data_IF_176460892161
#
_entry.id   IF_176460892161
#
_cell.length_a   1.000
_cell.length_b   1.000
_cell.length_c   1.000
_cell.angle_alpha   90.00
_cell.angle_beta   90.00
_cell.angle_gamma   90.00
#
_symmetry.space_group_name_H-M   'P 1'
#
loop_
_entity.id
_entity.type
_entity.pdbx_description
1 polymer ?
#
# COMPACT_ATOMS: atom_id res chain seq x y z
N UNK A 1 10.50 -5.15 -27.90
CA UNK A 1 10.03 -5.17 -25.93
C UNK A 1 9.98 -6.33 -24.99
N UNK A 2 10.80 -6.39 -24.14
CA UNK A 2 10.69 -7.81 -23.74
C UNK A 2 9.58 -7.68 -22.82
N UNK A 3 8.45 -9.09 -22.80
CA UNK A 3 7.32 -8.78 -21.66
C UNK A 3 8.02 -8.08 -20.10
N UNK A 4 7.37 -7.65 -19.43
CA UNK A 4 8.04 -7.24 -18.14
C UNK A 4 7.60 -8.85 -17.49
N UNK A 5 8.32 -9.24 -16.47
CA UNK A 5 8.37 -10.17 -15.37
C UNK A 5 7.56 -10.36 -14.51
N UNK A 6 6.67 -11.19 -13.65
CA UNK A 6 6.41 -10.66 -12.55
C UNK A 6 6.83 -10.01 -11.51
N UNK A 7 6.24 -9.75 -10.87
CA UNK A 7 7.00 -8.94 -8.73
C UNK A 7 7.46 -10.22 -8.75
N UNK A 8 7.10 -11.35 -8.46
CA UNK A 8 7.03 -12.61 -7.64
C UNK A 8 8.52 -12.88 -7.97
N UNK A 9 8.86 -12.85 -9.50
CA UNK A 9 10.05 -13.67 -10.03
C UNK A 9 11.21 -12.44 -9.75
N UNK A 10 11.06 -11.57 -9.40
CA UNK A 10 11.72 -10.37 -8.69
C UNK A 10 12.25 -10.70 -7.16
N UNK A 11 11.28 -11.08 -6.50
CA UNK A 11 10.62 -11.66 -4.68
C UNK A 11 12.07 -12.81 -4.85
N UNK A 12 11.69 -13.76 -5.73
CA UNK A 12 12.69 -15.06 -6.01
C UNK A 12 14.30 -14.64 -6.03
N UNK A 13 14.54 -13.61 -7.06
CA UNK A 13 15.26 -13.46 -7.86
C UNK A 13 16.35 -12.89 -6.53
N UNK A 14 15.53 -12.04 -5.35
CA UNK A 14 16.53 -11.01 -4.12
C UNK A 14 16.71 -12.32 -3.23
N UNK A 15 16.69 -13.27 -3.36
CA UNK A 15 16.57 -14.49 -1.91
C UNK A 15 16.06 -13.84 -0.44
N UNK A 16 15.02 -12.62 -0.84
CA UNK A 16 14.50 -12.11 0.39
C UNK A 16 15.14 -11.28 1.50
N UNK A 17 16.31 -10.85 0.36
CA UNK A 17 17.31 -9.58 0.38
C UNK A 17 16.10 -8.26 0.64
N UNK A 18 16.15 -7.11 1.28
CA UNK A 18 16.33 -5.94 0.89
C UNK A 18 16.51 -5.44 -0.05
N UNK A 19 15.52 -4.55 -0.85
CA UNK A 19 15.98 -3.92 -2.03
C UNK A 19 15.45 -2.25 -2.28
N UNK A 20 16.26 -1.73 -3.42
CA UNK A 20 15.13 -0.36 -3.73
C UNK A 20 15.18 0.00 -4.88
N UNK A 21 14.17 0.30 -5.70
CA UNK A 21 13.86 0.02 -6.67
C UNK A 21 14.96 1.41 -7.14
N UNK A 22 15.41 1.29 -8.44
CA UNK A 22 16.47 2.35 -9.06
C UNK A 22 15.35 3.19 -10.16
N UNK A 23 15.03 2.45 -10.83
CA UNK A 23 14.30 3.04 -12.08
C UNK A 23 12.79 2.24 -12.68
N UNK A 24 12.24 2.89 -12.96
CA UNK A 24 10.61 2.47 -13.46
C UNK A 24 10.60 3.51 -14.82
N UNK A 25 10.48 2.56 -15.50
CA UNK A 25 9.73 2.85 -16.84
C UNK A 25 8.32 2.72 -17.33
N UNK A 26 7.88 3.98 -17.37
CA UNK A 26 6.36 4.31 -17.58
C UNK A 26 5.79 3.56 -19.11
N UNK A 27 4.71 3.46 -19.49
CA UNK A 27 4.20 2.79 -20.51
C UNK A 27 4.46 3.41 -21.84
N UNK A 28 4.86 5.20 -21.60
CA UNK A 28 5.23 5.69 -22.99
C UNK A 28 6.74 5.66 -23.08
N UNK A 29 7.71 4.96 -22.34
CA UNK A 29 8.77 4.96 -23.00
C UNK A 29 9.64 5.72 -21.56
N UNK A 30 9.06 6.40 -21.12
CA UNK A 30 9.74 8.00 -20.05
C UNK A 30 10.05 7.03 -18.65
N UNK A 31 11.22 7.23 -18.18
CA UNK A 31 12.28 6.66 -17.29
C UNK A 31 11.95 7.51 -16.00
N UNK A 32 11.84 7.23 -14.86
CA UNK A 32 12.43 7.72 -13.96
C UNK A 32 13.33 7.19 -13.13
N UNK A 33 13.87 7.83 -12.59
CA UNK A 33 15.31 7.36 -11.87
C UNK A 33 14.98 7.49 -10.11
N UNK A 34 15.69 6.69 -9.09
CA UNK A 34 16.05 6.98 -8.05
C UNK A 34 16.19 6.17 -7.31
N UNK A 35 16.04 6.35 -5.85
CA UNK A 35 16.04 5.08 -4.96
C UNK A 35 14.77 5.00 -4.55
N UNK A 36 13.69 4.15 -4.51
CA UNK A 36 12.40 4.15 -4.32
C UNK A 36 12.19 2.88 -3.30
N UNK A 37 12.06 2.66 -1.71
CA UNK A 37 11.75 1.93 -1.17
C UNK A 37 10.25 1.12 -1.81
N UNK A 38 10.06 -0.75 -1.64
CA UNK A 38 9.12 -1.44 -2.07
C UNK A 38 7.97 -0.97 -0.72
N UNK A 39 6.54 -0.76 -1.43
CA UNK A 39 5.82 -0.84 0.40
C UNK A 39 5.59 -1.92 0.68
N UNK A 40 5.34 -1.85 2.28
CA UNK A 40 5.65 -3.36 3.20
C UNK A 40 4.97 -4.31 2.39
N UNK A 41 3.09 -3.94 1.71
CA UNK A 41 2.76 -5.17 0.88
C UNK A 41 3.41 -5.66 0.34
N UNK A 42 4.51 -5.08 -0.80
CA UNK A 42 5.30 -5.73 -1.68
C UNK A 42 6.26 -6.00 -1.35
N UNK A 43 6.76 -6.19 0.11
CA UNK A 43 7.85 -7.15 0.88
C UNK A 43 7.44 -8.09 1.36
N UNK A 44 5.40 -8.72 1.69
CA UNK A 44 5.48 -10.26 1.70
C UNK A 44 6.02 -10.77 1.13
N UNK A 45 6.07 -12.38 1.43
CA UNK A 45 6.31 -13.57 0.70
C UNK A 45 4.77 -13.37 -0.66
N UNK A 46 5.32 -13.73 -1.69
CA UNK A 46 4.03 -13.85 -2.28
C UNK A 46 3.02 -15.15 -1.97
N UNK A 47 3.36 -15.92 -1.20
CA UNK A 47 2.20 -16.62 -0.36
C UNK A 47 1.09 -15.66 0.50
N UNK A 48 1.72 -14.40 1.10
CA UNK A 48 1.27 -13.80 2.20
C UNK A 48 0.67 -12.73 1.19
N UNK A 49 1.13 -12.25 -0.10
CA UNK A 49 0.19 -11.82 -0.73
C UNK A 49 -0.87 -11.99 -1.35
N UNK A 50 -0.52 -13.14 -2.02
CA UNK A 50 -2.44 -13.75 -2.06
C UNK A 50 -3.27 -14.05 -1.04
N UNK A 51 -2.93 -14.15 0.13
CA UNK A 51 -3.81 -14.32 1.27
C UNK A 51 -3.92 -13.11 1.75
N UNK A 52 -3.43 -11.96 1.95
CA UNK A 52 -3.85 -10.46 1.78
C UNK A 52 -4.71 -10.28 0.75
N UNK A 53 -4.15 -10.42 -1.06
CA UNK A 53 -5.54 -10.55 -1.56
C UNK A 53 -6.78 -11.11 -1.56
N UNK A 54 -6.79 -11.88 -1.50
CA UNK A 54 -7.96 -12.76 -0.71
C UNK A 54 -8.79 -12.40 -0.03
N UNK A 55 -8.62 -12.03 1.18
CA UNK A 55 -8.94 -11.56 2.27
C UNK A 55 -9.88 -10.06 2.21
N UNK A 56 -8.95 -9.45 1.28
CA UNK A 56 -9.62 -7.98 0.70
C UNK A 56 -10.43 -8.35 -0.29
N UNK A 57 -10.27 -9.40 -0.90
CA UNK A 57 -11.57 -9.98 -2.11
C UNK A 57 -12.93 -10.53 -1.46
N UNK A 58 -12.64 -11.12 -0.44
CA UNK A 58 -13.59 -11.69 0.57
C UNK A 58 -14.30 -10.42 1.51
N UNK A 59 -13.86 -9.26 1.58
CA UNK A 59 -14.45 -8.03 2.10
C UNK A 59 -14.29 -8.68 3.57
N UNK A 60 -13.15 -9.56 4.38
CA UNK A 60 -12.42 -9.84 5.55
C UNK A 60 -13.56 -10.91 5.92
N UNK A 61 -14.27 -11.88 5.08
CA UNK A 61 -14.81 -12.67 5.52
C UNK A 61 -13.90 -14.30 5.36
N UNK A 62 -13.89 -14.48 6.92
CA UNK A 62 -12.87 -15.60 7.32
C UNK A 62 -13.50 -17.00 6.90
N UNK A 63 -14.74 -17.08 6.94
CA UNK A 63 -15.28 -18.15 6.69
C UNK A 63 -15.09 -18.68 5.25
N UNK A 64 -15.37 -17.37 4.04
CA UNK A 64 -15.36 -17.46 2.82
C UNK A 64 -13.33 -17.97 3.12
N UNK A 65 -12.90 -17.50 3.43
CA UNK A 65 -10.99 -17.32 3.62
C UNK A 65 -11.10 -19.42 3.70
N UNK A 66 -11.61 -19.51 4.61
CA UNK A 66 -11.66 -21.44 4.86
C UNK A 66 -11.98 -21.70 3.87
N UNK A 67 -13.08 -21.68 3.31
CA UNK A 67 -13.84 -22.39 2.13
C UNK A 67 -12.58 -22.22 0.64
N UNK A 68 -11.68 -21.12 0.50
CA UNK A 68 -10.88 -20.61 -0.59
C UNK A 68 -9.31 -21.80 -0.21
N UNK A 69 -9.28 -21.58 0.88
CA UNK A 69 -7.85 -22.03 0.93
C UNK A 69 -7.82 -23.76 1.68
N UNK A 70 -8.94 -24.35 1.89
CA UNK A 70 -9.60 -25.30 2.21
C UNK A 70 -8.99 -25.71 3.38
N UNK A 71 -9.04 -25.03 4.43
CA UNK A 71 -8.21 -24.92 6.01
C UNK A 71 -9.20 -24.28 6.99
N UNK A 72 -8.93 -24.34 8.14
CA UNK A 72 -9.84 -24.19 9.59
C UNK A 72 -9.73 -22.87 9.72
N UNK A 73 -10.70 -22.23 10.75
CA UNK A 73 -10.82 -21.21 11.23
C UNK A 73 -9.39 -20.89 12.31
N UNK A 74 -8.77 -21.28 12.74
CA UNK A 74 -7.76 -20.87 13.76
C UNK A 74 -6.45 -20.82 12.83
N UNK A 75 -6.48 -21.45 11.53
CA UNK A 75 -5.52 -21.57 10.72
C UNK A 75 -5.32 -20.26 9.97
N UNK A 76 -6.91 -19.86 9.37
CA UNK A 76 -6.61 -18.33 9.16
C UNK A 76 -6.10 -17.26 10.02
N UNK A 77 -6.89 -17.51 11.14
CA UNK A 77 -6.76 -16.29 12.36
C UNK A 77 -5.07 -16.44 12.54
N UNK A 78 -4.45 -17.49 12.93
CA UNK A 78 -3.11 -17.38 13.38
C UNK A 78 -2.42 -17.12 11.42
N UNK A 79 -2.24 -17.00 10.34
CA UNK A 79 -1.65 -15.99 9.32
C UNK A 79 -2.02 -14.81 9.55
N UNK A 80 -3.22 -14.99 9.53
CA UNK A 80 -3.50 -13.37 9.54
C UNK A 80 -2.79 -12.18 10.52
N UNK A 81 -2.86 -13.04 11.57
CA UNK A 81 -1.87 -12.54 13.32
C UNK A 81 -0.27 -12.43 12.84
N UNK A 82 0.17 -13.71 12.02
CA UNK A 82 1.85 -13.28 11.62
C UNK A 82 1.82 -12.65 10.87
N UNK A 83 0.76 -12.34 9.84
CA UNK A 83 0.98 -11.34 8.93
C UNK A 83 1.14 -9.96 9.18
N UNK A 84 -0.10 -9.13 9.99
CA UNK A 84 -0.31 -8.34 10.89
C UNK A 84 0.85 -7.59 11.60
N UNK A 85 1.75 -8.79 11.79
CA UNK A 85 2.72 -8.28 12.99
C UNK A 85 3.87 -7.68 11.96
N UNK A 86 4.06 -8.38 10.83
CA UNK A 86 4.64 -8.10 9.59
C UNK A 86 4.22 -6.46 9.16
N UNK A 87 3.49 -6.19 9.22
CA UNK A 87 2.75 -4.87 9.25
C UNK A 87 2.11 -3.75 9.84
N UNK A 88 3.08 -2.55 9.21
CA UNK A 88 2.45 -1.34 10.49
C UNK A 88 1.49 -0.52 9.90
N UNK A 89 1.05 0.41 10.54
CA UNK A 89 -0.25 1.24 10.29
C UNK A 89 0.89 2.47 9.51
N UNK A 90 0.60 2.80 8.39
CA UNK A 90 0.48 3.76 8.01
C UNK A 90 0.30 5.26 8.73
N UNK A 91 0.23 6.05 8.89
CA UNK A 91 0.18 7.02 9.05
C UNK A 91 -0.03 8.10 8.20
N UNK A 92 -0.86 8.29 8.22
CA UNK A 92 -1.94 9.09 6.97
C UNK A 92 -2.19 10.23 7.87
N UNK A 93 -1.64 10.94 8.29
CA UNK A 93 -2.29 12.86 8.44
C UNK A 93 -3.44 12.46 7.14
N UNK A 94 -4.31 12.48 7.22
CA UNK A 94 -4.93 12.98 6.48
C UNK A 94 -5.30 14.72 5.99
N UNK A 95 -4.67 15.10 4.79
CA UNK A 95 -4.37 16.28 4.34
C UNK A 95 -5.53 16.63 4.72
N UNK A 96 -6.10 17.88 5.22
CA UNK A 96 -7.53 18.06 5.38
C UNK A 96 -8.24 18.55 3.60
N UNK A 97 -9.07 17.94 3.45
CA UNK A 97 -9.65 18.30 2.47
C UNK A 97 -10.04 19.24 2.01
N UNK A 98 -9.69 19.84 0.34
CA UNK A 98 -9.95 21.32 0.05
C UNK A 98 -11.23 22.51 0.53
N UNK A 99 -12.20 21.33 1.01
CA UNK A 99 -13.64 21.34 1.18
C UNK A 99 -12.91 21.50 2.94
N UNK A 100 -12.67 21.13 3.79
CA UNK A 100 -12.30 21.46 4.80
C UNK A 100 -11.80 22.56 4.82
N UNK A 101 -10.79 22.89 4.19
CA UNK A 101 -9.68 23.99 4.47
C UNK A 101 -10.60 25.29 4.42
N UNK A 102 -11.55 25.33 3.12
CA UNK A 102 -12.61 26.42 2.97
C UNK A 102 -13.57 26.76 4.24
N UNK A 103 -14.06 25.77 4.37
CA UNK A 103 -14.92 25.49 5.80
C UNK A 103 -14.27 26.40 6.88
N UNK A 104 -12.75 26.00 7.47
CA UNK A 104 -12.59 26.46 8.32
C UNK A 104 -11.88 27.90 8.23
N UNK A 105 -12.04 28.69 6.93
CA UNK A 105 -11.51 29.67 6.81
C UNK A 105 -12.79 30.68 6.67
N UNK A 106 -13.80 30.22 6.49
CA UNK A 106 -15.28 30.92 6.37
C UNK A 106 -15.61 30.92 7.58
N UNK A 107 -15.49 29.94 8.84
CA UNK A 107 -15.55 29.90 10.32
C UNK A 107 -14.59 30.79 10.67
N UNK A 108 -13.36 31.28 10.48
CA UNK A 108 -12.22 32.44 11.05
C UNK A 108 -11.45 31.76 11.75
N UNK A 109 -11.41 30.31 11.57
CA UNK A 109 -10.72 29.44 12.19
C UNK A 109 -8.88 29.09 11.65
N UNK A 110 -9.00 30.08 10.57
CA UNK A 110 -7.75 30.09 9.60
C UNK A 110 -7.53 31.23 8.72
N UNK A 111 -6.98 32.38 8.64
CA UNK A 111 -7.03 33.22 7.61
C UNK A 111 -6.38 32.41 6.37
N UNK A 112 -6.50 33.75 5.60
CA UNK A 112 -6.43 33.05 3.50
C UNK A 112 -5.21 32.67 3.54
N UNK A 113 -3.99 33.35 4.21
CA UNK A 113 -2.39 33.15 3.97
C UNK A 113 -2.15 31.27 4.45
N UNK A 114 -2.83 30.97 5.79
CA UNK A 114 -2.82 29.76 6.03
C UNK A 114 -3.48 29.04 5.32
N UNK A 115 -4.62 28.94 4.76
CA UNK A 115 -5.69 28.67 3.83
C UNK A 115 -4.86 27.88 2.74
N UNK A 116 -3.93 28.90 1.74
CA UNK A 116 -3.33 28.80 1.20
C UNK A 116 -2.20 28.32 0.64
N UNK A 117 -1.93 28.42 2.49
CA UNK A 117 -0.62 27.70 2.59
C UNK A 117 -0.95 25.96 2.71
N UNK A 118 -1.91 25.26 3.67
CA UNK A 118 -2.60 24.44 3.54
C UNK A 118 -2.88 23.70 2.02
N UNK A 119 -3.29 24.11 1.24
CA UNK A 119 -3.80 23.87 -0.05
C UNK A 119 -2.85 23.86 -0.96
N UNK A 120 -1.32 24.92 -1.24
CA UNK A 120 -0.27 24.32 -1.48
C UNK A 120 0.79 23.55 -1.38
N UNK A 121 0.72 23.47 0.51
CA UNK A 121 1.34 22.20 0.71
C UNK A 121 0.84 20.88 0.37
N UNK A 122 0.28 20.31 -0.90
CA UNK A 122 -0.36 19.46 -1.27
C UNK A 122 -0.34 19.45 -2.81
N UNK A 123 0.93 19.16 -3.03
CA UNK A 123 2.02 18.73 -3.99
C UNK A 123 1.33 17.44 -4.63
#
# INVERSE_FOLDING_TARGET
MALPMEWQDLTSLTRGQQFVVERVRLANGVAIEGEFEPPQLAQLSLEDQVFVTAFVRCHGSIKEMERIFGVSYPTIKSRLNRISQNLDFVETDPAPSRADVIDRLRRGEINAQQALSELEGRA
#
